data_IF_605735462942
#
_entry.id   IF_605735462942
#
_cell.length_a   1.000
_cell.length_b   1.000
_cell.length_c   1.000
_cell.angle_alpha   90.00
_cell.angle_beta   90.00
_cell.angle_gamma   90.00
#
_symmetry.space_group_name_H-M   'P 1'
#
loop_
_entity.id
_entity.type
_entity.pdbx_description
1 polymer ?
#
# COMPACT_ATOMS: atom_id res chain seq x y z
N UNK A 1 -11.00 -28.74 7.28
CA UNK A 1 -11.50 -27.55 6.24
C UNK A 1 -10.28 -27.07 5.12
N UNK A 2 -10.80 -27.16 4.34
CA UNK A 2 -9.78 -27.37 2.60
C UNK A 2 -9.27 -25.67 2.81
N UNK A 3 -7.96 -25.55 2.04
CA UNK A 3 -7.85 -24.32 1.98
C UNK A 3 -8.57 -23.15 1.57
N UNK A 4 -9.35 -23.92 0.71
CA UNK A 4 -10.65 -22.51 0.08
C UNK A 4 -11.37 -22.00 0.94
N UNK A 5 -12.00 -23.25 2.24
CA UNK A 5 -12.95 -22.72 3.26
C UNK A 5 -12.13 -21.67 4.32
N UNK A 6 -10.99 -22.16 4.49
CA UNK A 6 -9.78 -20.92 5.30
C UNK A 6 -9.89 -20.04 4.57
N UNK A 7 -9.37 -19.88 3.34
CA UNK A 7 -9.64 -18.03 2.44
C UNK A 7 -10.58 -17.73 2.35
N UNK A 8 -11.74 -18.58 2.18
CA UNK A 8 -13.37 -18.07 2.16
C UNK A 8 -13.17 -16.98 3.45
N UNK A 9 -13.41 -17.87 4.75
CA UNK A 9 -13.70 -17.47 5.86
C UNK A 9 -12.61 -16.00 6.00
N UNK A 10 -11.52 -16.37 5.98
CA UNK A 10 -10.27 -15.01 6.13
C UNK A 10 -10.85 -14.10 5.29
N UNK A 11 -11.51 -14.06 4.34
CA UNK A 11 -12.13 -12.84 3.14
C UNK A 11 -12.98 -12.62 3.66
N UNK A 12 -13.83 -13.40 4.82
CA UNK A 12 -15.19 -12.56 5.21
C UNK A 12 -14.78 -11.44 6.73
N UNK A 13 -13.78 -12.21 7.35
CA UNK A 13 -13.78 -11.92 8.22
C UNK A 13 -12.50 -10.73 8.60
N UNK A 14 -11.70 -10.50 7.50
CA UNK A 14 -10.48 -9.56 7.60
C UNK A 14 -9.72 -9.27 5.55
N UNK A 15 -10.94 -9.25 4.68
CA UNK A 15 -10.66 -8.99 3.89
C UNK A 15 -10.67 -7.71 2.89
N UNK A 16 -10.31 -6.81 4.06
CA UNK A 16 -10.80 -5.47 3.66
C UNK A 16 -8.87 -4.77 3.78
N UNK A 17 -8.63 -4.34 2.22
CA UNK A 17 -7.48 -3.94 2.18
C UNK A 17 -7.04 -2.90 2.74
N UNK A 18 -5.61 -2.30 3.02
CA UNK A 18 -5.11 -1.39 3.33
C UNK A 18 -5.57 0.15 2.67
N UNK A 19 -5.37 -0.42 1.20
CA UNK A 19 -5.92 0.68 0.77
C UNK A 19 -7.76 1.16 1.33
N UNK A 20 -8.67 0.06 1.11
CA UNK A 20 -9.75 0.36 1.43
C UNK A 20 -10.17 0.91 2.80
N UNK A 21 -9.23 0.41 3.87
CA UNK A 21 -9.10 1.19 4.84
C UNK A 21 -9.21 2.49 4.94
N UNK A 22 -8.01 2.53 4.11
CA UNK A 22 -7.67 4.23 4.04
C UNK A 22 -8.60 5.04 2.87
N UNK A 23 -9.49 4.72 2.70
CA UNK A 23 -10.70 5.26 1.64
C UNK A 23 -10.32 5.52 0.43
N UNK A 24 -9.50 4.29 -0.60
CA UNK A 24 -9.04 4.44 -2.01
C UNK A 24 -10.20 3.69 -2.41
N UNK A 25 -10.41 3.85 -3.32
CA UNK A 25 -10.69 2.98 -4.61
C UNK A 25 -9.70 3.02 -5.27
N UNK A 26 -8.57 2.11 -5.40
CA UNK A 26 -7.87 1.52 -6.26
C UNK A 26 -8.46 1.32 -7.76
N UNK A 27 -7.91 2.72 -8.57
CA UNK A 27 -7.87 2.12 -10.10
C UNK A 27 -6.92 2.63 -10.60
N UNK A 28 -7.14 2.54 -12.28
CA UNK A 28 -5.84 2.99 -12.99
C UNK A 28 -6.06 4.29 -13.24
N UNK A 29 -6.00 5.43 -12.13
CA UNK A 29 -6.25 6.62 -12.11
C UNK A 29 -4.84 7.30 -11.51
N UNK A 30 -4.09 8.08 -12.23
CA UNK A 30 -2.82 8.65 -11.34
C UNK A 30 -3.43 9.31 -9.64
N UNK A 31 -4.17 9.82 -9.39
CA UNK A 31 -4.22 10.36 -8.43
C UNK A 31 -4.76 9.14 -7.02
N UNK A 32 -5.41 8.23 -7.65
CA UNK A 32 -5.43 6.90 -6.95
C UNK A 32 -4.42 6.17 -6.90
N UNK A 33 -3.37 6.28 -7.95
CA UNK A 33 -2.28 5.47 -7.40
C UNK A 33 -1.16 6.50 -6.76
N UNK A 34 -0.95 7.65 -6.74
CA UNK A 34 -0.49 8.39 -5.92
C UNK A 34 -0.84 8.33 -4.58
N UNK A 35 -2.30 8.46 -4.39
CA UNK A 35 -2.47 7.95 -2.59
C UNK A 35 -1.75 6.92 -2.49
N UNK A 36 -2.50 5.65 -3.23
CA UNK A 36 -1.66 4.58 -2.67
C UNK A 36 -0.20 4.44 -2.65
N UNK A 37 0.33 5.24 -3.28
CA UNK A 37 1.85 4.94 -3.19
C UNK A 37 2.21 6.15 -1.71
N UNK A 38 1.64 6.95 -1.28
CA UNK A 38 1.83 7.85 -0.72
C UNK A 38 1.28 6.90 1.04
N UNK A 39 0.29 6.07 0.82
CA UNK A 39 0.24 5.01 1.91
C UNK A 39 1.08 4.01 2.27
N UNK A 40 1.61 3.27 1.23
CA UNK A 40 2.74 2.43 1.37
C UNK A 40 3.87 3.07 1.39
N UNK A 41 4.46 3.95 1.76
CA UNK A 41 5.60 4.93 1.94
C UNK A 41 5.35 5.02 3.73
N UNK A 42 4.01 5.97 3.79
CA UNK A 42 3.66 5.40 5.46
C UNK A 42 3.65 4.40 6.04
N UNK A 43 3.74 3.65 5.71
CA UNK A 43 3.17 2.44 6.64
C UNK A 43 4.89 1.54 6.26
N UNK A 44 6.11 2.04 5.52
CA UNK A 44 7.08 1.11 5.20
C UNK A 44 7.90 2.06 6.46
N UNK A 45 7.43 2.79 7.59
CA UNK A 45 7.86 2.83 8.63
C UNK A 45 8.07 2.05 9.84
N UNK A 46 8.46 2.34 11.07
CA UNK A 46 8.01 1.60 12.26
C UNK A 46 6.86 2.25 12.82
N UNK A 47 5.79 2.05 12.68
CA UNK A 47 4.73 2.44 13.13
C UNK A 47 3.43 1.64 12.74
N UNK A 48 2.32 1.65 13.10
CA UNK A 48 0.92 0.48 13.33
C UNK A 48 0.27 1.22 12.06
N UNK A 49 0.17 -0.06 11.78
CA UNK A 49 -1.07 0.22 10.05
C UNK A 49 -1.85 1.13 10.06
N UNK A 50 -2.36 1.20 11.17
CA UNK A 50 -3.45 1.89 11.44
C UNK A 50 -3.39 3.60 11.39
N UNK A 51 -2.05 3.92 12.22
CA UNK A 51 -1.52 5.26 12.74
C UNK A 51 -1.66 5.55 10.85
N UNK A 52 -0.46 4.90 10.25
CA UNK A 52 -0.23 5.38 8.52
C UNK A 52 -1.60 5.49 7.73
N UNK A 53 -2.27 4.79 8.24
CA UNK A 53 -4.01 5.30 7.43
C UNK A 53 -4.47 6.40 7.53
N UNK A 54 -4.52 6.47 9.16
CA UNK A 54 -4.80 7.82 9.86
C UNK A 54 -4.19 8.57 9.06
N UNK A 55 -3.06 8.80 8.82
CA UNK A 55 -2.04 9.88 8.54
C UNK A 55 -2.18 10.37 7.22
N UNK A 56 -2.44 9.17 6.20
CA UNK A 56 -3.21 9.25 4.85
C UNK A 56 -4.30 9.76 4.35
N UNK A 57 -5.34 9.40 5.43
CA UNK A 57 -6.86 10.13 5.40
C UNK A 57 -6.72 11.82 5.56
N UNK A 58 -5.80 12.01 6.57
CA UNK A 58 -5.64 13.00 7.34
C UNK A 58 -5.01 14.04 6.18
N UNK A 59 -3.96 13.55 5.33
CA UNK A 59 -3.70 14.81 4.50
C UNK A 59 -4.13 14.29 3.30
N UNK A 60 -5.37 13.55 2.55
CA UNK A 60 -5.95 13.59 1.90
C UNK A 60 -7.66 14.32 2.23
N UNK A 61 -7.80 14.78 3.34
CA UNK A 61 -8.67 15.97 3.87
C UNK A 61 -8.04 17.20 3.56
N UNK A 62 -6.73 17.32 3.70
CA UNK A 62 -6.20 18.70 3.52
C UNK A 62 -5.88 18.95 1.74
N UNK A 63 -6.63 18.35 1.21
CA UNK A 63 -6.51 17.78 -0.22
C UNK A 63 -5.40 17.80 -0.87
N UNK A 64 -4.32 16.70 -0.05
CA UNK A 64 -3.16 16.05 -0.47
C UNK A 64 -3.12 15.06 -1.07
N UNK A 65 -3.90 14.69 -1.76
CA UNK A 65 -4.49 13.79 -2.90
C UNK A 65 -3.60 13.62 -3.87
N UNK A 66 -2.67 14.75 -4.66
CA UNK A 66 -1.83 14.72 -5.96
C UNK A 66 -0.59 14.86 -6.30
N UNK A 67 0.42 14.69 -6.60
CA UNK A 67 1.75 15.23 -6.75
C UNK A 67 1.44 17.01 -6.35
N UNK A 68 1.10 17.85 -7.32
CA UNK A 68 0.99 19.12 -7.61
C UNK A 68 0.60 19.84 -5.85
N UNK A 69 -0.45 19.24 -5.76
CA UNK A 69 -1.31 19.25 -4.70
C UNK A 69 -0.28 19.28 -3.14
N UNK A 70 0.53 18.21 -3.21
CA UNK A 70 1.71 18.27 -2.30
C UNK A 70 3.13 19.41 -2.53
N UNK A 71 3.42 19.20 -3.77
CA UNK A 71 4.22 20.42 -4.34
C UNK A 71 3.69 21.61 -3.72
N UNK A 72 2.58 22.50 -3.68
CA UNK A 72 2.33 23.60 -3.95
C UNK A 72 1.83 23.83 -2.09
N UNK A 73 1.75 22.69 -1.10
CA UNK A 73 0.99 22.87 0.24
C UNK A 73 2.54 23.22 0.89
N UNK A 74 1.89 24.03 1.68
CA UNK A 74 3.00 24.52 3.34
C UNK A 74 3.41 23.06 4.22
N UNK A 75 4.56 23.26 4.63
CA UNK A 75 4.79 22.71 5.52
C UNK A 75 3.95 21.99 6.21
N UNK A 76 3.47 23.06 7.35
CA UNK A 76 2.73 23.16 8.52
C UNK A 76 1.13 22.45 8.04
N UNK A 77 0.91 22.64 6.56
CA UNK A 77 -0.57 21.58 6.16
C UNK A 77 -0.10 20.03 6.69
N UNK A 78 1.45 19.89 6.49
CA UNK A 78 1.91 18.33 6.70
C UNK A 78 1.83 17.95 8.02
N UNK A 79 2.27 18.50 9.03
CA UNK A 79 2.86 18.79 10.02
C UNK A 79 1.20 18.57 11.40
N UNK A 80 0.51 19.41 10.93
CA UNK A 80 -0.83 19.81 11.29
C UNK A 80 -1.94 18.18 10.61
N UNK A 81 -1.41 17.56 9.86
CA UNK A 81 -2.47 16.32 9.38
C UNK A 81 -1.72 14.85 10.17
N UNK A 82 -0.67 15.43 9.83
CA UNK A 82 0.23 14.26 10.62
C UNK A 82 0.07 14.44 12.29
N UNK A 83 -0.38 15.31 12.67
CA UNK A 83 0.14 15.98 14.13
C UNK A 83 -2.16 14.85 14.92
N UNK A 84 -2.69 15.56 13.77
CA UNK A 84 -3.83 14.80 13.85
C UNK A 84 -3.96 13.17 14.24
N UNK A 85 -3.16 12.62 13.81
CA UNK A 85 -3.03 11.23 13.18
C UNK A 85 -2.00 10.46 14.15
N UNK A 86 -1.65 11.25 14.47
CA UNK A 86 -0.64 10.40 15.80
C UNK A 86 0.80 10.05 15.02
N UNK A 87 1.23 10.36 13.99
CA UNK A 87 2.05 10.40 13.51
C UNK A 87 3.25 11.48 13.52
N UNK A 88 3.19 11.93 13.93
CA UNK A 88 4.64 13.01 14.77
C UNK A 88 6.01 12.61 14.95
N UNK A 89 5.95 11.64 14.70
CA UNK A 89 7.03 10.92 15.52
C UNK A 89 8.06 11.15 13.65
N UNK A 90 7.25 11.05 12.36
CA UNK A 90 7.77 11.10 11.24
C UNK A 90 7.25 11.71 10.26
N UNK A 91 6.77 12.58 10.87
CA UNK A 91 6.22 14.03 9.85
C UNK A 91 6.78 14.76 8.66
N UNK A 92 7.98 15.15 9.78
CA UNK A 92 9.35 15.77 8.90
C UNK A 92 9.80 15.36 7.87
N UNK A 93 10.30 13.96 8.16
CA UNK A 93 10.93 13.33 7.52
C UNK A 93 10.17 12.69 5.88
N UNK A 94 8.79 12.14 6.16
CA UNK A 94 7.56 12.07 5.38
C UNK A 94 7.06 12.77 4.89
N UNK A 95 6.88 14.26 5.27
CA UNK A 95 6.74 15.53 4.17
C UNK A 95 7.78 15.90 3.35
N UNK A 96 9.00 15.90 3.86
CA UNK A 96 10.56 15.56 3.11
C UNK A 96 10.39 15.06 1.79
N UNK A 97 10.25 13.26 2.03
CA UNK A 97 10.22 12.71 1.24
C UNK A 97 9.08 12.61 0.38
N UNK A 98 8.11 12.44 0.96
CA UNK A 98 6.96 12.77 -0.19
C UNK A 98 6.81 14.03 -0.98
N UNK A 99 7.72 14.90 -0.87
CA UNK A 99 7.66 16.45 -1.58
C UNK A 99 8.76 16.44 -2.77
N UNK A 100 9.49 15.35 -2.20
CA UNK A 100 10.98 14.82 -3.34
C UNK A 100 10.30 13.86 -4.64
N UNK A 101 9.69 12.86 -3.77
CA UNK A 101 8.72 11.82 -4.38
C UNK A 101 7.60 12.91 -5.66
N UNK A 102 6.39 13.70 -5.35
CA UNK A 102 6.05 14.39 -5.95
C UNK A 102 7.15 15.09 -6.98
N UNK A 103 7.87 15.71 -6.57
CA UNK A 103 9.02 16.38 -7.58
C UNK A 103 9.11 15.57 -8.89
N UNK A 104 9.50 14.31 -8.20
CA UNK A 104 10.30 13.93 -9.54
C UNK A 104 9.23 13.01 -10.23
N UNK A 105 8.08 12.57 -9.71
CA UNK A 105 6.86 12.02 -10.11
C UNK A 105 6.36 13.26 -11.29
N UNK A 106 6.43 14.49 -11.03
CA UNK A 106 5.80 15.66 -11.78
C UNK A 106 6.83 15.89 -12.54
N UNK A 107 8.50 16.05 -12.92
CA UNK A 107 9.10 16.61 -13.34
C UNK A 107 9.58 15.39 -14.43
N UNK A 108 9.78 13.96 -14.40
CA UNK A 108 9.78 12.88 -14.87
C UNK A 108 8.98 11.94 -15.89
N UNK A 109 7.41 11.83 -15.18
CA UNK A 109 6.73 10.67 -15.75
C UNK A 109 4.78 11.74 -15.56
N UNK A 110 5.47 13.33 -15.25
CA UNK A 110 3.43 14.16 -15.66
C UNK A 110 3.07 13.63 -14.94
N UNK A 111 3.38 13.61 -13.39
CA UNK A 111 2.53 13.56 -12.85
C UNK A 111 1.65 11.76 -12.25
N UNK A 112 2.60 10.70 -13.23
CA UNK A 112 1.63 9.55 -13.53
C UNK A 112 2.65 8.45 -13.09
N UNK A 113 2.48 7.72 -11.72
CA UNK A 113 2.78 6.25 -11.84
C UNK A 113 2.53 5.29 -12.90
N UNK A 114 1.69 5.72 -13.87
CA UNK A 114 1.18 4.61 -14.67
C UNK A 114 2.50 4.50 -15.88
N UNK A 115 3.07 5.19 -15.88
CA UNK A 115 4.55 5.38 -16.68
C UNK A 115 5.54 5.11 -16.05
N UNK A 116 5.60 4.21 -14.72
CA UNK A 116 6.28 3.22 -14.27
C UNK A 116 6.12 1.79 -15.00
N UNK A 117 4.84 1.59 -15.32
CA UNK A 117 4.02 0.31 -15.63
C UNK A 117 5.47 -0.62 -16.58
N UNK A 118 5.59 -1.60 -16.71
CA UNK A 118 6.08 -2.83 -17.30
C UNK A 118 6.97 -3.58 -16.35
N UNK A 119 8.18 -4.49 -17.10
CA UNK A 119 8.51 -5.74 -15.85
C UNK A 119 9.45 -5.11 -15.18
N UNK A 120 10.29 -3.61 -14.91
CA UNK A 120 11.01 -3.23 -14.31
C UNK A 120 10.09 -2.16 -13.17
N UNK A 121 8.70 -2.50 -13.02
CA UNK A 121 8.10 -1.39 -11.90
C UNK A 121 8.62 -1.60 -10.63
N UNK A 122 8.85 -2.56 -9.90
CA UNK A 122 9.47 -2.84 -8.74
C UNK A 122 10.66 -1.93 -8.34
N UNK A 123 11.41 -2.28 -9.20
CA UNK A 123 12.82 -1.26 -9.36
C UNK A 123 12.49 0.24 -9.69
N UNK A 124 11.93 0.64 -10.77
CA UNK A 124 11.35 1.99 -10.94
C UNK A 124 10.92 2.80 -9.91
N UNK A 125 9.71 2.36 -9.14
CA UNK A 125 9.34 2.68 -8.10
C UNK A 125 10.48 3.32 -6.49
N UNK A 126 11.45 2.57 -6.94
CA UNK A 126 12.19 2.48 -5.67
C UNK A 126 13.47 3.82 -6.33
N UNK A 127 13.23 4.23 -7.24
CA UNK A 127 14.15 6.08 -7.50
C UNK A 127 13.05 6.86 -6.89
N UNK A 128 12.17 6.55 -5.76
CA UNK A 128 11.37 7.62 -5.28
C UNK A 128 11.71 7.62 -3.61
N UNK A 129 12.49 8.66 -3.41
CA UNK A 129 12.99 8.96 -1.71
C UNK A 129 11.79 8.54 -1.15
N UNK A 130 12.11 7.62 -0.10
CA UNK A 130 11.31 7.65 1.08
C UNK A 130 10.35 6.22 0.53
N UNK A 131 10.35 4.98 -0.85
CA UNK A 131 10.34 3.92 -1.47
C UNK A 131 11.40 2.79 -1.65
N UNK A 132 11.26 2.43 -0.72
CA UNK A 132 12.52 0.73 -0.68
C UNK A 132 11.73 -0.60 -1.11
N UNK A 133 12.47 -1.73 -1.16
CA UNK A 133 11.58 -2.35 -1.95
C UNK A 133 10.63 -3.01 -0.84
N UNK A 134 10.32 -3.23 0.37
CA UNK A 134 9.45 -3.12 0.96
C UNK A 134 8.06 -2.62 0.59
N UNK A 135 8.02 -0.93 0.18
CA UNK A 135 7.32 -0.14 -0.02
C UNK A 135 6.70 -0.37 -1.17
N UNK A 136 7.71 -0.77 -2.10
CA UNK A 136 7.10 -1.19 -3.65
C UNK A 136 6.38 -2.35 -3.91
N UNK A 137 7.04 -3.29 -2.40
CA UNK A 137 5.92 -4.74 -2.88
C UNK A 137 4.90 -4.06 -2.51
N UNK A 138 4.66 -3.68 -1.17
CA UNK A 138 3.18 -2.98 -0.67
C UNK A 138 2.47 -2.42 -1.83
N UNK A 139 2.71 -1.74 -2.86
CA UNK A 139 2.23 -1.21 -3.77
C UNK A 139 1.91 -2.22 -4.96
N UNK A 140 2.69 -2.69 -5.16
CA UNK A 140 2.24 -3.85 -6.08
C UNK A 140 1.49 -4.96 -5.39
N UNK A 141 1.59 -5.69 -4.08
CA UNK A 141 0.28 -6.01 -3.61
C UNK A 141 -0.86 -5.13 -3.65
N UNK A 142 -1.18 -4.39 -3.74
CA UNK A 142 -2.37 -3.24 -3.78
C UNK A 142 -2.69 -3.35 -4.92
N UNK A 143 -2.41 -2.41 -5.96
CA UNK A 143 -2.55 -2.36 -7.72
C UNK A 143 -2.66 -3.70 -8.00
N UNK A 144 -2.25 -5.08 -7.87
CA UNK A 144 -2.51 -6.10 -8.92
C UNK A 144 -3.66 -6.82 -8.83
N UNK A 145 -5.00 -6.10 -8.92
CA UNK A 145 -6.41 -6.71 -9.11
C UNK A 145 -6.45 -5.49 -10.36
N UNK A 146 -5.54 -5.09 -10.46
CA UNK A 146 -5.91 -3.69 -11.47
C UNK A 146 -4.82 -3.54 -12.50
N UNK A 147 -3.12 -3.83 -12.33
CA UNK A 147 -2.56 -4.17 -12.82
C UNK A 147 -2.38 -5.96 -12.69
N UNK A 148 -2.67 -6.55 -13.97
CA UNK A 148 -2.80 -8.06 -13.99
C UNK A 148 -1.46 -8.56 -13.90
N UNK A 149 -0.47 -7.83 -15.03
CA UNK A 149 0.53 -8.04 -15.59
C UNK A 149 1.59 -8.00 -14.39
N UNK A 150 1.22 -7.69 -12.92
CA UNK A 150 2.46 -7.80 -11.72
C UNK A 150 1.87 -9.10 -11.08
N UNK A 151 0.95 -9.28 -11.61
CA UNK A 151 0.27 -10.74 -10.58
C UNK A 151 0.77 -12.06 -10.45
N UNK A 152 1.09 -12.81 -9.71
CA UNK A 152 0.49 -12.91 -8.25
C UNK A 152 1.90 -12.09 -7.55
N UNK A 153 0.76 -10.96 -6.30
CA UNK A 153 1.51 -10.63 -5.45
C UNK A 153 1.39 -10.78 -4.06
N UNK A 154 2.41 -11.95 -3.62
CA UNK A 154 2.39 -11.91 -1.79
C UNK A 154 3.36 -11.94 -1.06
N UNK A 155 3.88 -10.73 -1.04
CA UNK A 155 4.85 -10.33 0.13
C UNK A 155 5.75 -11.20 0.99
N UNK A 156 6.99 -10.68 1.34
CA UNK A 156 7.08 -11.81 2.92
C UNK A 156 6.33 -11.91 4.21
N UNK A 157 5.44 -10.14 4.38
CA UNK A 157 4.29 -10.57 5.00
C UNK A 157 2.61 -11.20 5.17
N UNK A 158 2.67 -11.47 4.08
CA UNK A 158 1.53 -12.34 3.80
C UNK A 158 2.18 -13.79 3.67
N UNK A 159 2.95 -13.95 3.05
CA UNK A 159 3.88 -15.40 2.99
C UNK A 159 3.87 -16.22 4.33
N UNK A 160 4.38 -14.95 5.46
CA UNK A 160 4.01 -15.19 6.96
C UNK A 160 3.04 -15.76 7.20
N UNK A 161 1.91 -15.25 6.79
CA UNK A 161 0.42 -15.03 7.14
C UNK A 161 0.16 -16.56 6.53
N UNK A 162 0.27 -16.84 5.44
CA UNK A 162 -0.23 -17.78 4.82
C UNK A 162 0.18 -19.18 5.29
N UNK A 163 1.44 -19.28 6.06
CA UNK A 163 2.27 -20.32 6.98
C UNK A 163 1.36 -20.36 8.46
N UNK A 164 1.29 -19.17 8.85
CA UNK A 164 0.35 -19.25 10.17
C UNK A 164 -1.00 -20.12 10.32
N UNK A 165 -1.66 -19.88 8.98
CA UNK A 165 -2.87 -20.46 8.89
C UNK A 165 -2.77 -22.33 8.25
N UNK A 166 -1.30 -22.42 8.10
CA UNK A 166 -1.28 -23.54 7.39
C UNK A 166 -1.50 -23.79 5.61
N UNK A 167 -1.77 -22.50 5.13
CA UNK A 167 -2.56 -22.13 3.31
C UNK A 167 -0.67 -22.77 2.62
N UNK A 168 -0.51 -22.72 1.68
CA UNK A 168 0.54 -23.00 0.74
C UNK A 168 1.41 -21.22 0.91
N UNK A 169 2.79 -21.55 0.54
CA UNK A 169 3.70 -20.33 0.43
C UNK A 169 4.15 -19.84 -0.27
N UNK A 170 3.91 -20.69 -1.50
CA UNK A 170 3.90 -20.15 -2.61
C UNK A 170 3.06 -18.68 -3.33
N UNK A 171 3.60 -17.73 -3.98
CA UNK A 171 2.65 -17.18 -4.52
C UNK A 171 1.43 -17.39 -5.65
N UNK A 172 1.85 -18.57 -6.44
CA UNK A 172 1.33 -18.89 -7.22
C UNK A 172 -0.11 -19.86 -6.69
N UNK A 173 0.34 -20.59 -5.70
CA UNK A 173 -1.17 -22.06 -5.22
C UNK A 173 -1.61 -20.80 -3.97
N UNK A 174 -1.22 -19.73 -4.06
CA UNK A 174 -2.27 -18.93 -3.01
C UNK A 174 -2.78 -18.42 -4.02
N UNK A 175 -2.23 -18.04 -4.97
CA UNK A 175 -3.40 -17.33 -6.47
C UNK A 175 -4.26 -18.54 -6.75
N UNK A 176 -4.29 -19.85 -6.97
CA UNK A 176 -5.30 -20.27 -7.20
C UNK A 176 -6.51 -20.65 -6.35
N UNK A 177 -6.64 -19.85 -5.17
CA UNK A 177 -7.72 -19.95 -4.04
C UNK A 177 -8.53 -19.04 -4.45
N UNK A 178 -8.59 -18.17 -5.44
CA UNK A 178 -9.17 -17.10 -5.37
C UNK A 178 -9.07 -16.58 -7.16
N UNK A 179 -10.15 -15.76 -6.73
CA UNK A 179 -10.21 -15.29 -8.40
C UNK A 179 -9.43 -13.59 -8.49
N UNK A 180 -9.13 -13.85 -9.52
CA UNK A 180 -7.63 -12.73 -9.75
C UNK A 180 -7.92 -10.98 -9.00
N UNK A 181 -9.53 -10.83 -9.14
CA UNK A 181 -9.98 -9.52 -8.54
C UNK A 181 -9.96 -9.66 -7.02
N UNK A 182 -10.05 -10.34 -6.12
CA UNK A 182 -9.67 -10.97 -5.02
C UNK A 182 -8.34 -11.03 -4.10
N UNK A 183 -7.62 -10.66 -5.56
CA UNK A 183 -5.73 -10.99 -5.20
C UNK A 183 -5.29 -10.49 -3.89
N UNK A 184 -5.13 -8.81 -3.94
CA UNK A 184 -5.17 -7.86 -3.51
C UNK A 184 -5.91 -8.26 -1.93
N UNK A 185 -7.14 -8.75 -1.59
CA UNK A 185 -7.82 -8.63 -0.57
C UNK A 185 -7.33 -10.15 0.15
N UNK A 186 -7.02 -10.96 -0.52
CA UNK A 186 -6.25 -12.38 -0.03
C UNK A 186 -4.99 -11.94 0.59
N UNK A 187 -4.05 -11.09 0.07
CA UNK A 187 -2.59 -11.20 0.26
C UNK A 187 -2.68 -9.65 1.38
N UNK A 188 -3.65 -9.04 1.50
CA UNK A 188 -4.06 -7.76 2.82
C UNK A 188 -4.20 -8.34 3.90
N UNK A 189 -5.23 -9.44 3.69
CA UNK A 189 -5.86 -10.51 5.00
C UNK A 189 -4.83 -11.18 5.50
N UNK A 190 -3.90 -12.14 4.59
CA UNK A 190 -2.64 -12.27 5.57
C UNK A 190 -1.59 -11.46 6.17
N UNK A 191 -1.11 -10.39 5.50
CA UNK A 191 -0.94 -9.29 6.16
C UNK A 191 -0.97 -8.92 7.44
N UNK A 192 -2.28 -9.10 8.07
CA UNK A 192 -3.46 -8.70 9.10
C UNK A 192 -2.97 -10.10 10.06
N UNK A 193 -3.34 -11.37 9.50
CA UNK A 193 -2.28 -12.38 10.52
C UNK A 193 -1.69 -12.76 10.84
N UNK A 194 -0.61 -12.15 10.18
CA UNK A 194 0.68 -12.38 10.32
C UNK A 194 1.42 -10.66 11.37
N UNK A 195 0.71 -10.19 11.45
CA UNK A 195 0.98 -8.77 12.36
C UNK A 195 -0.25 -9.15 13.17
N UNK A 196 -0.98 -10.15 13.34
CA UNK A 196 -1.57 -10.28 14.53
C UNK A 196 -1.04 -11.16 15.71
N UNK A 197 -0.89 -10.61 16.86
CA UNK A 197 -0.23 -11.43 18.01
C UNK A 197 -0.37 -12.28 18.92
N UNK A 198 -1.84 -12.93 18.19
CA UNK A 198 -2.80 -13.75 18.87
C UNK A 198 -2.98 -14.95 17.73
N UNK A 199 -2.88 -14.79 16.72
CA UNK A 199 -2.84 -15.85 15.90
C UNK A 199 -2.16 -16.66 15.29
N UNK A 200 -2.29 -17.84 16.42
CA UNK A 200 -1.24 -19.11 16.35
C UNK A 200 -1.91 -19.72 17.55
#
# INVERSE_FOLDING_TARGET
MSDRDTVRKLLEERGETFAEQAHITVRDEPSALFRLLTLCMLQAKPISADIAVAALRELNKQGLGTPEKVLSAPRSTFLSAFGRAGYARYDESSTTYLKKLARVLTDEYDGDLRELRGPDVAKKLQKFDGVGPACADMFLREVQGIWPEVAPVFDKKAIEGAKKLGLPESADDLAELVDPEDLPRLAAALVRVALDKTAG
#
